data_IF_979539755375
#
_entry.id   IF_979539755375
#
_cell.length_a   1.000
_cell.length_b   1.000
_cell.length_c   1.000
_cell.angle_alpha   90.00
_cell.angle_beta   90.00
_cell.angle_gamma   90.00
#
_symmetry.space_group_name_H-M   'P 1'
#
loop_
_entity.id
_entity.type
_entity.pdbx_description
1 polymer ?
#
# COMPACT_ATOMS: atom_id res chain seq x y z
N UNK A 1 -2.71 11.46 -73.78
CA UNK A 1 -3.89 11.94 -74.26
C UNK A 1 -4.81 11.27 -73.26
N UNK A 2 -5.91 12.06 -72.65
CA UNK A 2 -7.27 11.39 -71.89
C UNK A 2 -7.34 10.25 -71.21
N UNK A 3 -7.25 10.88 -69.62
CA UNK A 3 -9.07 10.59 -69.45
C UNK A 3 -9.20 10.67 -67.60
N UNK A 4 -9.74 11.48 -66.72
CA UNK A 4 -11.55 11.81 -66.93
C UNK A 4 -11.48 10.83 -65.66
N UNK A 5 -12.58 10.64 -64.70
CA UNK A 5 -13.19 10.18 -64.17
C UNK A 5 -13.56 8.87 -63.08
N UNK A 6 -13.48 9.16 -61.69
CA UNK A 6 -14.13 8.57 -61.16
C UNK A 6 -15.00 7.26 -60.93
N UNK A 7 -14.63 5.96 -60.00
CA UNK A 7 -15.35 4.87 -59.48
C UNK A 7 -15.27 5.02 -57.96
N UNK A 8 -16.48 5.25 -56.86
CA UNK A 8 -16.54 5.28 -56.22
C UNK A 8 -16.72 3.50 -56.22
N UNK A 9 -16.09 2.67 -54.43
CA UNK A 9 -16.20 1.33 -54.56
C UNK A 9 -16.43 1.46 -52.76
N UNK A 10 -17.57 0.92 -52.45
CA UNK A 10 -18.17 0.68 -51.04
C UNK A 10 -17.77 -0.37 -50.91
N UNK A 11 -16.84 -0.22 -49.68
CA UNK A 11 -16.11 -1.91 -48.98
C UNK A 11 -16.54 -1.92 -47.73
N UNK A 12 -17.44 -2.44 -47.25
CA UNK A 12 -17.86 -3.13 -45.87
C UNK A 12 -16.85 -3.24 -44.74
N UNK A 13 -17.06 -2.28 -43.94
CA UNK A 13 -16.49 -2.18 -42.94
C UNK A 13 -17.04 -3.51 -41.59
N UNK A 14 -16.12 -4.66 -41.69
CA UNK A 14 -16.06 -5.66 -40.77
C UNK A 14 -15.78 -5.55 -39.23
N UNK A 15 -16.67 -5.72 -38.46
CA UNK A 15 -16.54 -5.87 -37.17
C UNK A 15 -15.53 -6.19 -36.68
N UNK A 16 -14.73 -5.47 -36.03
CA UNK A 16 -13.59 -6.24 -35.41
C UNK A 16 -12.97 -5.43 -33.76
N UNK A 17 -13.21 -5.84 -32.81
CA UNK A 17 -12.81 -4.97 -31.84
C UNK A 17 -11.41 -5.86 -31.59
N UNK A 18 -10.04 -4.80 -32.21
CA UNK A 18 -8.81 -5.18 -32.27
C UNK A 18 -8.31 -4.13 -30.73
N UNK A 19 -8.78 -4.71 -29.83
CA UNK A 19 -7.27 -4.89 -28.67
C UNK A 19 -6.23 -3.77 -28.69
N UNK A 20 -7.23 -2.49 -28.42
CA UNK A 20 -5.52 -1.46 -27.45
C UNK A 20 -5.55 -2.19 -26.71
N UNK A 21 -4.19 -3.25 -26.69
CA UNK A 21 -3.24 -3.71 -25.41
C UNK A 21 -2.33 -1.97 -25.73
N UNK A 22 -2.74 -0.99 -24.25
CA UNK A 22 -1.77 -0.23 -23.96
C UNK A 22 -0.12 -0.38 -24.12
N UNK A 23 0.89 -0.74 -24.34
CA UNK A 23 2.16 -0.32 -24.49
C UNK A 23 2.77 -0.38 -22.88
N UNK A 24 3.03 -0.98 -21.80
CA UNK A 24 3.72 -0.71 -20.75
C UNK A 24 4.90 -0.18 -21.32
N UNK A 25 4.89 1.11 -21.49
CA UNK A 25 6.11 2.86 -21.19
C UNK A 25 7.21 1.87 -20.39
N UNK A 26 8.19 1.67 -20.71
CA UNK A 26 9.66 1.08 -19.88
C UNK A 26 9.35 1.91 -18.19
N UNK A 27 9.61 1.04 -17.27
CA UNK A 27 9.67 1.89 -15.45
C UNK A 27 10.31 2.77 -15.68
N UNK A 28 9.99 4.12 -15.42
CA UNK A 28 10.70 5.20 -15.49
C UNK A 28 11.83 4.80 -13.92
N UNK A 29 13.29 5.22 -14.40
CA UNK A 29 14.22 5.21 -13.88
C UNK A 29 14.01 6.09 -12.43
N UNK A 30 13.73 4.78 -11.46
CA UNK A 30 13.60 5.95 -10.05
C UNK A 30 14.58 6.31 -9.52
N UNK A 31 14.58 7.69 -9.52
CA UNK A 31 15.99 9.07 -9.24
C UNK A 31 15.90 8.60 -7.83
N UNK A 32 16.37 8.24 -6.11
CA UNK A 32 16.26 8.20 -5.02
C UNK A 32 16.31 9.91 -4.60
N UNK A 33 14.41 10.04 -4.06
CA UNK A 33 14.04 10.96 -3.44
C UNK A 33 14.98 10.81 -2.52
N UNK A 34 15.38 12.47 -2.18
CA UNK A 34 16.46 12.24 -1.01
C UNK A 34 15.20 12.39 0.07
N UNK A 35 14.94 11.48 0.65
CA UNK A 35 13.83 11.82 1.91
C UNK A 35 14.97 12.53 3.36
N UNK A 36 14.16 13.59 3.39
CA UNK A 36 14.90 14.30 4.66
C UNK A 36 14.76 13.57 5.86
N UNK A 37 15.30 12.51 6.84
CA UNK A 37 14.60 11.42 8.18
C UNK A 37 14.40 12.37 9.05
N UNK A 38 13.34 12.26 8.96
CA UNK A 38 12.54 13.32 9.81
C UNK A 38 12.82 11.99 11.36
N UNK A 39 13.11 12.70 12.89
CA UNK A 39 13.55 12.46 13.54
C UNK A 39 12.44 10.80 13.88
N UNK A 40 13.27 9.71 14.30
CA UNK A 40 12.59 8.48 14.52
C UNK A 40 11.55 8.55 15.70
N UNK A 41 10.18 8.32 15.66
CA UNK A 41 9.33 8.45 17.12
C UNK A 41 9.55 7.20 17.97
N UNK A 42 9.91 7.90 19.16
CA UNK A 42 10.00 6.84 19.99
C UNK A 42 8.26 5.78 20.25
N UNK A 43 8.24 4.76 19.25
CA UNK A 43 7.26 3.56 19.56
C UNK A 43 7.20 3.01 21.03
N UNK A 44 6.18 2.88 21.70
CA UNK A 44 6.12 1.77 22.38
C UNK A 44 6.83 -0.02 22.28
N UNK A 45 7.77 0.42 23.08
CA UNK A 45 8.45 -0.77 23.00
C UNK A 45 7.33 -2.20 22.97
N UNK A 46 8.12 -3.32 21.86
CA UNK A 46 6.85 -3.94 21.28
C UNK A 46 7.37 -5.39 21.30
N UNK A 47 7.07 -6.26 22.32
CA UNK A 47 7.65 -7.67 23.32
C UNK A 47 8.03 -8.92 21.29
N UNK A 48 9.28 -9.49 21.43
CA UNK A 48 9.15 -10.29 19.90
C UNK A 48 9.60 -11.40 20.57
N UNK A 49 8.71 -12.73 20.18
CA UNK A 49 8.82 -13.82 20.47
C UNK A 49 9.77 -14.67 19.71
N UNK A 50 10.39 -15.78 19.87
CA UNK A 50 11.33 -16.65 18.68
C UNK A 50 10.13 -17.68 18.31
N UNK A 51 8.79 -17.55 17.62
CA UNK A 51 7.78 -18.55 17.58
C UNK A 51 8.43 -18.67 15.59
N UNK A 52 8.29 -19.84 15.28
CA UNK A 52 8.41 -20.22 13.83
C UNK A 52 6.95 -21.11 13.92
N UNK A 53 6.59 -20.98 12.56
CA UNK A 53 5.64 -22.03 11.92
C UNK A 53 6.00 -22.56 10.55
N UNK A 54 5.89 -23.48 10.39
CA UNK A 54 6.04 -24.36 9.07
C UNK A 54 4.87 -24.15 8.11
N UNK A 55 4.17 -23.88 6.98
CA UNK A 55 3.71 -23.75 6.11
C UNK A 55 3.98 -24.73 5.14
N UNK A 56 3.81 -25.58 4.60
CA UNK A 56 4.25 -26.24 3.55
C UNK A 56 5.98 -26.88 4.07
N UNK A 57 6.80 -26.02 3.43
CA UNK A 57 8.50 -26.56 3.71
C UNK A 57 8.75 -25.65 4.13
N UNK A 58 8.43 -23.86 4.25
CA UNK A 58 9.01 -23.04 4.33
C UNK A 58 8.80 -22.63 5.92
N UNK A 59 9.86 -22.18 7.05
CA UNK A 59 9.48 -21.80 7.84
C UNK A 59 9.16 -20.36 7.80
N UNK A 60 8.23 -19.81 8.75
CA UNK A 60 7.53 -18.30 8.71
C UNK A 60 7.80 -18.01 10.28
N UNK A 61 8.05 -16.42 10.41
CA UNK A 61 8.50 -16.44 11.89
C UNK A 61 7.09 -15.31 12.00
N UNK A 62 6.48 -15.78 13.16
CA UNK A 62 5.35 -14.76 13.89
C UNK A 62 5.67 -14.14 15.06
N UNK A 63 7.22 -13.38 15.23
CA UNK A 63 7.11 -12.61 16.67
C UNK A 63 6.11 -12.06 17.51
N UNK A 64 4.50 -11.65 16.65
CA UNK A 64 3.57 -10.95 17.51
C UNK A 64 2.53 -11.95 17.67
N UNK A 65 2.35 -13.40 17.61
CA UNK A 65 1.75 -14.27 18.18
C UNK A 65 0.65 -13.79 19.11
N UNK A 66 1.43 -13.05 20.01
CA UNK A 66 0.91 -12.91 21.68
C UNK A 66 -0.55 -11.87 21.14
N UNK A 67 0.00 -10.66 20.62
CA UNK A 67 -1.09 -9.84 20.19
C UNK A 67 -2.49 -10.51 19.44
N UNK A 68 -2.28 -11.26 19.27
CA UNK A 68 -3.87 -12.43 18.36
C UNK A 68 -5.04 -12.36 20.01
N UNK A 69 -4.76 -12.50 20.54
CA UNK A 69 -5.06 -12.60 22.03
C UNK A 69 -5.52 -11.01 22.61
N UNK A 70 -6.64 -10.64 21.93
CA UNK A 70 -7.08 -8.99 22.37
C UNK A 70 -7.81 -9.11 23.67
N UNK A 71 -7.87 -9.95 24.65
CA UNK A 71 -8.50 -9.84 25.94
C UNK A 71 -7.79 -10.26 26.65
N UNK A 72 -5.80 -10.69 26.37
CA UNK A 72 -4.65 -10.21 27.41
C UNK A 72 -4.76 -9.46 28.12
N UNK A 73 -4.47 -9.40 29.55
CA UNK A 73 -3.99 -8.02 30.13
C UNK A 73 -2.44 -7.49 29.39
N UNK A 74 -1.59 -8.06 28.85
CA UNK A 74 -0.69 -8.00 28.03
C UNK A 74 -0.88 -6.95 26.93
N UNK A 75 -1.65 -7.76 26.20
CA UNK A 75 -2.26 -6.93 24.79
C UNK A 75 -3.16 -6.12 24.89
N UNK A 76 -4.46 -5.65 26.07
CA UNK A 76 -4.61 -4.48 26.40
C UNK A 76 -3.52 -3.36 26.85
N UNK A 77 -2.57 -3.65 27.41
CA UNK A 77 -2.12 -2.37 28.10
C UNK A 77 -0.78 -2.15 26.89
N UNK A 78 -0.78 -2.71 25.96
CA UNK A 78 -0.12 -2.56 24.96
C UNK A 78 -0.88 -1.80 23.58
N UNK A 79 -2.04 -2.20 23.64
CA UNK A 79 -3.18 -1.03 23.16
C UNK A 79 -3.21 -0.24 23.68
N UNK A 80 -2.83 0.42 25.15
CA UNK A 80 -3.17 1.53 25.74
C UNK A 80 -1.97 2.14 25.22
N UNK A 81 -0.71 1.95 25.44
CA UNK A 81 0.45 2.27 24.93
C UNK A 81 0.67 2.97 23.39
N UNK A 82 0.02 2.37 23.10
CA UNK A 82 -0.42 2.63 21.16
C UNK A 82 -0.88 3.71 21.18
N UNK A 83 -2.36 3.50 21.49
CA UNK A 83 -3.14 4.41 21.74
C UNK A 83 -2.87 5.92 22.10
N UNK A 84 -2.08 6.03 23.47
CA UNK A 84 -1.31 7.28 23.88
C UNK A 84 -0.32 8.07 22.79
N UNK A 85 0.60 6.94 22.36
CA UNK A 85 1.62 7.45 21.28
C UNK A 85 0.96 7.63 20.26
N UNK A 86 -0.34 7.46 19.32
CA UNK A 86 -1.18 8.54 18.68
C UNK A 86 -1.85 9.62 19.11
N UNK A 87 -2.37 9.42 20.26
CA UNK A 87 -2.97 10.57 20.37
C UNK A 87 -2.46 12.27 20.77
N UNK A 88 -0.77 11.60 21.46
CA UNK A 88 0.28 12.61 21.85
C UNK A 88 0.58 13.22 20.12
N UNK A 89 0.67 12.54 19.42
CA UNK A 89 1.59 13.13 18.16
C UNK A 89 0.03 13.48 17.12
N UNK A 90 -0.83 13.26 17.12
CA UNK A 90 -1.97 14.01 16.73
C UNK A 90 -2.26 15.46 17.32
N UNK A 91 -1.98 15.56 18.90
CA UNK A 91 -2.32 16.61 19.75
C UNK A 91 -1.58 17.44 19.19
N UNK A 92 -0.21 17.30 18.59
CA UNK A 92 1.26 18.27 18.65
C UNK A 92 0.84 18.86 16.92
N UNK A 93 -0.40 18.29 16.62
CA UNK A 93 -0.73 18.97 14.83
C UNK A 93 -1.53 19.50 14.37
N UNK A 94 -2.90 19.08 15.93
CA UNK A 94 -4.28 18.77 14.82
C UNK A 94 -4.80 20.74 15.84
N UNK A 95 -3.98 21.21 16.68
CA UNK A 95 -3.94 22.77 17.10
C UNK A 95 -5.14 22.19 18.35
N UNK A 96 -5.48 21.10 18.96
CA UNK A 96 -5.63 20.69 20.29
C UNK A 96 -7.29 20.34 20.00
N UNK A 97 -7.26 20.34 18.94
CA UNK A 97 -8.87 19.61 18.63
C UNK A 97 -8.87 17.94 19.43
N UNK A 98 -9.95 17.76 20.41
CA UNK A 98 -10.12 16.91 21.48
C UNK A 98 -11.01 16.38 20.27
N UNK A 99 -10.65 15.33 19.94
CA UNK A 99 -11.78 14.35 19.21
C UNK A 99 -12.35 13.64 20.36
N UNK A 100 -13.46 13.88 21.04
CA UNK A 100 -14.13 13.85 21.79
C UNK A 100 -15.24 12.87 21.02
N UNK A 101 -15.73 11.63 22.01
CA UNK A 101 -16.52 10.93 20.90
C UNK A 101 -17.75 10.63 21.35
#
# INVERSE_FOLDING_TARGET
MRTTILTSCLALAFASCSSSREAIKEPAKVTPVEVKAEPRRAFPETRRDAILEALFDQQVADPYRWLEDEKAPEVQEWMRLQDKAARDWLAARSGGETLEK
#
